data_IF_001967889155
#
_entry.id   IF_001967889155
#
_cell.length_a   1.000
_cell.length_b   1.000
_cell.length_c   1.000
_cell.angle_alpha   90.00
_cell.angle_beta   90.00
_cell.angle_gamma   90.00
#
_symmetry.space_group_name_H-M   'P 1'
#
loop_
_entity.id
_entity.type
_entity.pdbx_description
1 polymer ?
#
# COMPACT_ATOMS: atom_id res chain seq x y z
N UNK A 1 -11.75 50.17 33.26
CA UNK A 1 -11.81 48.99 33.56
C UNK A 1 -11.97 48.09 32.14
N UNK A 2 -11.28 47.92 31.05
CA UNK A 2 -11.81 46.84 29.89
C UNK A 2 -11.23 45.39 30.32
N UNK A 3 -11.49 44.84 30.44
CA UNK A 3 -11.32 43.60 30.60
C UNK A 3 -10.79 43.03 29.40
N UNK A 4 -9.62 41.91 29.46
CA UNK A 4 -8.81 41.66 28.12
C UNK A 4 -9.79 40.17 28.00
N UNK A 5 -9.96 40.18 27.79
CA UNK A 5 -10.78 38.61 27.12
C UNK A 5 -9.62 37.72 25.78
N UNK A 6 -8.65 37.18 26.61
CA UNK A 6 -8.18 36.01 25.75
C UNK A 6 -8.48 34.93 25.46
N UNK A 7 -8.41 35.47 24.00
CA UNK A 7 -8.34 33.76 22.88
C UNK A 7 -7.24 33.14 23.03
N UNK A 8 -7.82 31.82 23.70
CA UNK A 8 -6.68 30.30 23.97
C UNK A 8 -7.10 30.41 22.44
N UNK A 9 -6.57 30.07 21.69
CA UNK A 9 -6.58 29.22 20.85
C UNK A 9 -5.72 27.45 21.05
N UNK A 10 -6.89 26.48 21.20
CA UNK A 10 -5.98 25.28 21.38
C UNK A 10 -6.14 24.45 19.92
N UNK A 11 -5.06 24.67 19.82
CA UNK A 11 -4.37 23.86 18.39
C UNK A 11 -4.75 22.34 18.73
N UNK A 12 -5.43 21.68 18.07
CA UNK A 12 -5.27 20.11 18.30
C UNK A 12 -4.95 19.78 17.02
N UNK A 13 -3.57 19.05 17.55
CA UNK A 13 -2.48 18.36 17.52
C UNK A 13 -3.53 17.32 17.17
N UNK A 14 -4.32 17.38 15.19
CA UNK A 14 -4.28 15.47 14.97
C UNK A 14 -2.96 14.71 14.19
N UNK A 15 -3.39 13.83 15.03
CA UNK A 15 -2.38 12.87 14.93
C UNK A 15 -2.14 12.59 13.49
N UNK A 16 -0.34 13.15 12.60
CA UNK A 16 0.15 12.47 11.53
C UNK A 16 -0.24 11.03 11.55
N UNK A 17 -1.04 10.65 10.88
CA UNK A 17 -0.71 8.96 10.87
C UNK A 17 0.50 8.47 9.69
N UNK A 18 1.86 8.54 10.27
CA UNK A 18 2.86 7.81 9.58
C UNK A 18 2.99 6.72 8.81
N UNK A 19 1.28 6.37 7.93
CA UNK A 19 1.37 5.39 7.15
C UNK A 19 2.36 4.96 6.20
N UNK A 20 3.25 4.20 6.05
CA UNK A 20 4.09 3.56 5.54
C UNK A 20 5.47 4.20 5.65
N UNK A 21 5.88 3.76 6.53
CA UNK A 21 7.08 3.61 7.00
C UNK A 21 7.68 1.96 6.48
N UNK A 22 8.91 1.90 5.78
CA UNK A 22 9.71 0.58 5.35
C UNK A 22 10.25 -0.18 6.83
N UNK A 23 9.80 -1.58 6.62
CA UNK A 23 10.05 -2.46 8.40
C UNK A 23 11.73 -2.64 8.28
N UNK A 24 11.79 -1.92 9.61
CA UNK A 24 13.42 -1.88 10.14
C UNK A 24 13.45 -2.78 11.18
N UNK A 25 14.42 -3.67 11.11
CA UNK A 25 14.85 -4.54 12.08
C UNK A 25 15.33 -3.59 13.53
N UNK A 26 16.27 -2.88 12.96
CA UNK A 26 17.03 -1.82 13.46
C UNK A 26 16.69 -0.60 13.67
N UNK A 27 15.50 -0.35 13.65
CA UNK A 27 14.62 1.38 13.95
C UNK A 27 14.09 0.90 15.52
N UNK A 28 14.40 -0.18 16.15
CA UNK A 28 13.82 0.05 17.66
C UNK A 28 12.50 -1.73 17.58
N UNK A 29 11.30 -1.24 17.96
CA UNK A 29 10.31 -2.13 18.35
C UNK A 29 9.70 -2.90 17.24
N UNK A 30 10.19 -3.95 16.36
CA UNK A 30 9.59 -4.94 15.93
C UNK A 30 8.19 -5.59 15.99
N UNK A 31 8.24 -5.57 17.25
CA UNK A 31 6.52 -5.76 17.94
C UNK A 31 5.31 -5.03 17.71
N UNK A 32 6.06 -3.99 17.73
CA UNK A 32 4.98 -2.88 17.28
C UNK A 32 4.63 -2.37 16.22
N UNK A 33 5.93 -2.53 15.37
CA UNK A 33 5.83 -2.27 13.97
C UNK A 33 4.61 -3.43 13.01
N UNK A 34 5.29 -5.20 13.47
CA UNK A 34 4.50 -6.01 13.24
C UNK A 34 2.63 -5.71 12.98
N UNK A 35 2.64 -5.37 14.51
CA UNK A 35 1.29 -4.84 15.13
C UNK A 35 0.49 -3.94 14.27
N UNK A 36 1.27 -2.85 13.92
CA UNK A 36 0.79 -2.06 12.50
C UNK A 36 0.45 -2.58 11.19
N UNK A 37 1.64 -3.38 10.92
CA UNK A 37 1.58 -3.69 9.56
C UNK A 37 0.00 -4.89 9.57
N UNK A 38 0.21 -5.55 10.74
CA UNK A 38 -1.24 -6.74 10.95
C UNK A 38 -2.55 -5.80 10.64
N UNK A 39 -2.74 -4.59 11.04
CA UNK A 39 -4.00 -3.47 11.53
C UNK A 39 -3.88 -3.05 10.23
N UNK A 40 -2.88 -2.47 9.28
CA UNK A 40 -2.92 -2.16 7.89
C UNK A 40 -3.09 -3.10 6.89
N UNK A 41 -3.11 -4.37 7.00
CA UNK A 41 -3.65 -5.49 6.21
C UNK A 41 -5.13 -5.76 6.37
N UNK A 42 -5.67 -5.19 7.93
CA UNK A 42 -6.86 -5.72 8.17
C UNK A 42 -7.96 -5.07 7.88
N UNK A 43 -6.99 -3.76 7.52
CA UNK A 43 -8.29 -2.02 7.56
C UNK A 43 -9.00 -2.26 5.75
N UNK A 44 -8.05 -3.30 5.06
CA UNK A 44 -8.98 -3.12 3.62
C UNK A 44 -8.49 -1.95 2.79
N UNK A 45 -7.85 -1.02 3.48
CA UNK A 45 -7.82 0.24 2.95
C UNK A 45 -6.25 0.84 2.42
N UNK A 46 -5.36 0.31 3.13
CA UNK A 46 -4.13 0.85 3.03
C UNK A 46 -3.50 -0.14 1.85
N UNK A 47 -3.99 -1.64 2.24
CA UNK A 47 -3.62 -2.26 1.37
C UNK A 47 -4.53 -3.06 0.79
N UNK A 48 -5.54 -1.95 0.15
CA UNK A 48 -6.76 -2.41 -0.88
C UNK A 48 -6.28 -3.62 -1.82
N UNK A 49 -5.33 -3.07 -2.99
CA UNK A 49 -5.78 -4.00 -3.69
C UNK A 49 -3.83 -5.23 -3.20
N UNK A 50 -3.79 -5.66 -2.38
CA UNK A 50 -3.01 -6.69 -1.96
C UNK A 50 -3.29 -8.13 -2.44
N UNK A 51 -2.93 -9.19 -2.82
CA UNK A 51 -3.29 -10.18 -3.10
C UNK A 51 -3.20 -10.97 -1.78
N UNK A 52 -4.33 -12.46 -1.85
CA UNK A 52 -4.80 -13.12 -0.74
C UNK A 52 -3.09 -13.88 -0.74
N UNK A 53 -2.26 -14.18 -1.38
CA UNK A 53 -1.06 -14.85 -1.81
C UNK A 53 -0.09 -13.47 -0.94
N UNK A 54 0.10 -12.75 -1.13
CA UNK A 54 1.15 -11.97 -1.35
C UNK A 54 0.82 -11.35 0.60
N UNK A 55 -0.44 -11.28 1.04
CA UNK A 55 -0.99 -11.15 2.31
C UNK A 55 -0.56 -12.29 3.38
N UNK A 56 -0.48 -13.47 2.91
CA UNK A 56 0.07 -14.71 3.21
C UNK A 56 1.50 -14.57 3.62
N UNK A 57 2.32 -14.41 2.25
CA UNK A 57 3.58 -14.07 2.21
C UNK A 57 4.31 -13.12 3.24
N UNK A 58 4.05 -12.13 3.46
CA UNK A 58 3.68 -11.02 4.54
C UNK A 58 3.84 -11.26 5.47
N UNK A 59 2.87 -12.69 6.22
CA UNK A 59 2.92 -12.83 7.25
C UNK A 59 3.64 -14.00 7.67
N UNK A 60 3.52 -14.79 6.77
CA UNK A 60 4.90 -15.73 7.63
C UNK A 60 6.43 -15.42 6.92
N UNK A 61 6.51 -14.26 7.00
CA UNK A 61 7.74 -13.41 6.93
C UNK A 61 8.02 -12.47 8.18
N UNK A 62 7.10 -12.35 8.31
CA UNK A 62 6.90 -11.49 9.89
C UNK A 62 6.92 -12.17 10.89
N UNK A 63 6.71 -13.58 10.78
CA UNK A 63 6.46 -14.84 12.03
C UNK A 63 8.03 -15.76 12.00
N UNK A 64 8.45 -15.94 10.84
CA UNK A 64 9.90 -15.95 10.73
C UNK A 64 10.52 -14.74 11.93
N UNK A 65 10.26 -13.59 11.43
CA UNK A 65 11.56 -12.33 11.89
C UNK A 65 11.16 -12.45 13.21
N UNK A 66 9.53 -12.81 13.89
CA UNK A 66 9.81 -12.34 15.15
C UNK A 66 10.48 -14.05 15.90
N UNK A 67 10.30 -14.96 15.29
CA UNK A 67 10.82 -16.11 15.89
C UNK A 67 12.35 -15.73 16.13
N UNK A 68 13.15 -15.32 14.93
CA UNK A 68 14.69 -15.41 14.87
C UNK A 68 14.79 -13.66 15.87
N UNK A 69 14.03 -13.37 16.71
CA UNK A 69 14.12 -12.03 17.43
C UNK A 69 13.75 -12.23 18.53
N UNK A 70 13.33 -13.91 18.86
CA UNK A 70 13.14 -13.77 20.47
C UNK A 70 13.76 -13.80 21.33
N UNK A 71 13.31 -13.36 22.62
CA UNK A 71 14.15 -13.48 23.78
C UNK A 71 14.87 -12.06 23.89
N UNK A 72 15.03 -10.99 23.63
CA UNK A 72 15.47 -10.14 23.44
C UNK A 72 16.77 -9.67 22.29
N UNK A 73 16.89 -10.82 21.45
CA UNK A 73 17.70 -10.65 20.54
C UNK A 73 18.04 -9.83 20.07
N UNK A 74 18.77 -8.70 19.81
CA UNK A 74 19.12 -7.67 18.74
C UNK A 74 19.28 -8.42 17.34
N UNK A 75 19.22 -7.75 16.34
CA UNK A 75 20.03 -8.17 14.67
C UNK A 75 21.33 -8.17 15.10
N UNK A 76 21.92 -7.71 15.34
CA UNK A 76 23.26 -7.87 15.64
C UNK A 76 24.03 -8.95 16.66
N UNK A 77 23.20 -9.44 17.77
CA UNK A 77 23.37 -10.34 18.40
C UNK A 77 23.38 -11.93 17.73
N UNK A 78 22.63 -11.46 16.20
CA UNK A 78 22.36 -12.87 15.63
C UNK A 78 23.94 -13.53 15.00
N UNK A 79 23.94 -15.04 14.60
CA UNK A 79 25.33 -14.97 13.62
C UNK A 79 24.78 -14.45 12.43
N UNK A 80 25.83 -14.84 11.51
CA UNK A 80 25.59 -14.19 10.11
C UNK A 80 24.67 -14.66 9.50
N UNK A 81 23.98 -16.41 9.27
CA UNK A 81 23.93 -16.26 8.55
C UNK A 81 21.93 -16.44 8.58
N UNK A 82 22.08 -16.32 10.38
CA UNK A 82 20.43 -15.81 10.49
C UNK A 82 20.37 -13.97 10.61
N UNK A 83 21.21 -13.78 10.28
CA UNK A 83 21.17 -12.07 10.09
C UNK A 83 20.88 -11.85 8.66
N UNK A 84 21.87 -12.76 7.73
CA UNK A 84 21.05 -12.68 6.70
C UNK A 84 19.74 -12.83 5.78
N UNK A 85 19.70 -13.92 6.84
CA UNK A 85 17.57 -14.32 6.62
C UNK A 85 16.49 -13.53 6.97
N UNK A 86 17.39 -12.77 8.22
CA UNK A 86 16.91 -11.58 9.05
C UNK A 86 16.28 -10.51 7.92
N UNK A 87 17.39 -9.99 7.02
CA UNK A 87 17.26 -8.91 6.41
C UNK A 87 16.14 -9.05 5.08
N UNK A 88 16.55 -10.55 4.36
CA UNK A 88 15.86 -11.15 2.94
C UNK A 88 14.32 -11.17 3.90
N UNK A 89 14.21 -11.83 4.59
CA UNK A 89 12.71 -11.34 5.03
C UNK A 89 12.12 -9.88 5.52
N UNK A 90 13.09 -9.30 5.93
CA UNK A 90 12.19 -8.07 6.06
C UNK A 90 12.13 -6.95 4.43
N UNK A 91 13.38 -7.62 3.56
CA UNK A 91 12.99 -6.93 2.24
C UNK A 91 12.41 -7.50 1.62
N UNK A 92 11.46 -9.09 1.40
CA UNK A 92 11.08 -9.31 1.14
C UNK A 92 8.98 -8.91 1.28
N UNK A 93 9.19 -8.34 2.58
CA UNK A 93 7.92 -7.86 3.26
C UNK A 93 7.79 -6.04 2.36
N UNK A 94 9.12 -5.54 2.62
CA UNK A 94 9.33 -4.32 2.02
C UNK A 94 8.87 -4.34 1.11
N UNK A 95 9.33 -4.68 -0.04
CA UNK A 95 9.02 -5.21 -1.42
C UNK A 95 7.40 -5.39 -2.09
N UNK A 96 6.66 -6.16 -0.93
CA UNK A 96 5.80 -6.44 -1.24
C UNK A 96 4.58 -5.48 -0.69
N UNK A 97 4.80 -4.84 0.88
CA UNK A 97 4.05 -3.77 1.53
C UNK A 97 4.23 -2.34 0.44
N UNK A 98 5.44 -2.12 -0.01
CA UNK A 98 5.40 -0.62 -0.68
C UNK A 98 5.04 -1.27 -2.31
N UNK A 99 5.36 -2.03 -2.54
CA UNK A 99 4.01 -2.37 -4.31
C UNK A 99 2.50 -2.27 -4.16
N UNK A 100 1.96 -3.21 -2.96
CA UNK A 100 0.48 -2.76 -2.29
C UNK A 100 0.19 -1.60 -2.06
N UNK A 101 1.28 -0.66 -1.51
CA UNK A 101 0.79 0.68 -1.06
C UNK A 101 0.96 1.32 -2.25
N UNK A 102 1.36 1.44 -3.50
CA UNK A 102 1.95 2.55 -4.59
C UNK A 102 0.35 1.82 -5.63
N UNK A 103 -0.48 0.33 -5.43
CA UNK A 103 -1.21 -0.05 -6.40
C UNK A 103 -2.81 0.10 -5.52
N UNK A 104 -2.94 0.20 -4.64
CA UNK A 104 -3.65 1.16 -3.69
C UNK A 104 -3.99 2.21 -3.25
N UNK A 105 -3.25 3.08 -3.66
CA UNK A 105 -3.50 4.58 -3.92
C UNK A 105 -4.80 5.13 -4.95
N UNK A 106 -5.05 6.00 -4.19
CA UNK A 106 -6.45 6.91 -4.73
C UNK A 106 -5.84 7.50 -5.82
N UNK A 107 -5.87 7.13 -7.32
CA UNK A 107 -5.79 8.91 -8.50
C UNK A 107 -7.64 9.09 -8.59
N UNK A 108 -7.41 10.38 -9.11
CA UNK A 108 -8.47 10.97 -9.71
C UNK A 108 -8.32 11.65 -11.29
N UNK A 109 -9.06 11.19 -12.22
CA UNK A 109 -8.82 12.34 -13.32
C UNK A 109 -10.43 12.81 -13.38
N UNK A 110 -10.14 14.32 -13.95
CA UNK A 110 -11.05 14.92 -14.26
C UNK A 110 -11.28 15.26 -15.94
N UNK A 111 -12.23 14.53 -16.27
CA UNK A 111 -12.31 14.45 -17.89
C UNK A 111 -13.79 15.25 -18.13
N UNK A 112 -13.73 15.20 -19.65
CA UNK A 112 -14.72 15.69 -20.46
C UNK A 112 -15.29 14.57 -21.56
N UNK A 113 -16.72 13.72 -20.98
CA UNK A 113 -16.36 12.68 -22.00
C UNK A 113 -16.71 12.70 -23.77
N UNK A 114 -16.21 12.09 -23.79
CA UNK A 114 -17.35 12.50 -25.47
C UNK A 114 -19.08 12.90 -25.81
N UNK A 115 -19.18 13.58 -26.54
CA UNK A 115 -20.66 13.62 -26.06
C UNK A 115 -20.91 15.02 -25.19
N UNK A 116 -20.62 15.24 -24.31
CA UNK A 116 -20.58 16.22 -23.42
C UNK A 116 -19.85 16.74 -23.01
N UNK A 117 -20.17 18.58 -23.02
CA UNK A 117 -19.36 19.70 -22.30
C UNK A 117 -18.95 19.46 -20.23
N UNK A 118 -19.76 18.08 -19.83
CA UNK A 118 -19.75 17.93 -18.26
C UNK A 118 -18.52 17.82 -17.80
N UNK A 119 -17.73 18.52 -17.38
CA UNK A 119 -16.65 18.00 -16.74
C UNK A 119 -17.00 16.70 -15.64
N UNK A 120 -16.05 15.50 -15.36
CA UNK A 120 -16.59 14.82 -14.50
C UNK A 120 -15.26 14.30 -13.51
N UNK A 121 -15.26 13.81 -12.58
CA UNK A 121 -14.36 13.04 -11.48
C UNK A 121 -14.58 11.96 -11.46
N UNK A 122 -13.33 10.97 -11.53
CA UNK A 122 -13.62 9.76 -11.71
C UNK A 122 -12.45 9.33 -10.36
N UNK A 123 -12.54 8.70 -9.29
CA UNK A 123 -11.54 8.32 -8.98
C UNK A 123 -11.59 6.75 -8.89
N UNK A 124 -10.20 6.10 -9.18
CA UNK A 124 -9.77 4.83 -8.92
C UNK A 124 -8.34 4.68 -7.87
N UNK A 125 -8.08 3.51 -7.78
CA UNK A 125 -6.97 2.63 -7.60
C UNK A 125 -6.24 2.96 -8.77
N UNK A 126 -4.65 2.88 -8.49
CA UNK A 126 -3.76 2.99 -9.17
C UNK A 126 -3.99 1.79 -10.11
N UNK A 127 -3.87 0.48 -9.37
CA UNK A 127 -4.08 -1.23 -9.94
C UNK A 127 -5.07 -0.68 -11.33
N UNK A 128 -6.03 -0.43 -10.32
CA UNK A 128 -7.77 -0.37 -11.49
C UNK A 128 -7.47 -0.08 -12.79
N UNK A 129 -6.53 1.60 -12.04
CA UNK A 129 -6.61 2.22 -13.81
C UNK A 129 -5.77 1.50 -14.70
N UNK A 130 -4.75 0.58 -14.02
CA UNK A 130 -3.82 -0.31 -14.86
C UNK A 130 -4.54 -1.42 -15.77
N UNK A 131 -5.68 -1.72 -15.01
CA UNK A 131 -6.32 -2.91 -15.27
C UNK A 131 -7.42 -2.64 -16.49
N UNK A 132 -7.88 -1.64 -16.10
CA UNK A 132 -8.76 -0.63 -16.70
C UNK A 132 -8.22 -0.54 -18.77
N UNK A 133 -7.07 0.07 -18.42
CA UNK A 133 -5.94 0.38 -19.47
C UNK A 133 -5.20 -0.66 -20.58
N UNK A 134 -5.33 -1.89 -20.13
CA UNK A 134 -5.13 -3.48 -20.01
C UNK A 134 -6.05 -3.45 -20.92
N UNK A 135 -7.54 -3.70 -20.50
CA UNK A 135 -8.84 -3.95 -20.70
C UNK A 135 -9.16 -3.12 -22.33
N UNK A 136 -9.01 -2.46 -22.12
CA UNK A 136 -9.00 -1.45 -23.25
C UNK A 136 -8.36 -1.40 -24.11
N UNK A 137 -6.96 -1.58 -24.19
CA UNK A 137 -5.93 -1.96 -25.35
C UNK A 137 -6.42 -3.51 -26.04
N UNK A 138 -7.04 -4.58 -24.88
CA UNK A 138 -6.92 -5.92 -25.47
C UNK A 138 -8.31 -6.07 -26.41
N UNK A 139 -9.05 -5.25 -25.67
CA UNK A 139 -10.37 -4.75 -26.60
C UNK A 139 -10.45 -4.27 -28.02
N UNK A 140 -9.22 -3.29 -27.85
CA UNK A 140 -9.06 -2.93 -29.14
C UNK A 140 -8.12 -3.66 -30.35
N UNK A 141 -7.36 -4.47 -29.51
CA UNK A 141 -6.72 -5.90 -30.30
C UNK A 141 -7.36 -6.68 -30.96
N UNK A 142 -8.81 -7.18 -30.31
CA UNK A 142 -9.66 -8.57 -30.36
C UNK A 142 -9.86 -7.59 -31.75
N UNK A 143 -10.92 -6.20 -32.02
CA UNK A 143 -11.62 -5.83 -32.94
C UNK A 143 -10.78 -5.56 -34.26
N UNK A 144 -9.38 -5.65 -33.97
CA UNK A 144 -8.40 -5.65 -35.10
C UNK A 144 -8.34 -7.07 -35.65
N UNK A 145 -8.39 -7.82 -34.88
CA UNK A 145 -8.43 -9.09 -35.62
C UNK A 145 -9.22 -9.72 -35.71
N UNK A 146 -10.49 -9.34 -35.51
CA UNK A 146 -12.01 -10.07 -35.67
C UNK A 146 -12.12 -10.25 -37.17
N UNK A 147 -12.44 -11.20 -38.04
CA UNK A 147 -12.65 -11.37 -39.61
C UNK A 147 -13.95 -9.95 -39.63
N UNK A 148 -13.50 -9.06 -40.79
CA UNK A 148 -14.64 -8.36 -41.35
C UNK A 148 -15.72 -8.96 -42.15
N UNK A 149 -16.88 -8.34 -41.17
CA UNK A 149 -18.54 -9.53 -41.24
C UNK A 149 -18.30 -8.64 -42.98
N UNK A 150 -18.41 -10.22 -43.83
CA UNK A 150 -18.82 -10.26 -44.53
C UNK A 150 -20.15 -9.21 -45.04
N UNK A 151 -20.24 -8.11 -45.82
CA UNK A 151 -20.95 -7.18 -46.40
C UNK A 151 -21.34 -7.70 -47.81
N UNK A 152 -22.79 -8.86 -47.48
CA UNK A 152 -23.53 -9.24 -48.78
C UNK A 152 -24.50 -8.07 -49.38
#
# INVERSE_FOLDING_TARGET
MFKIFTLVITLAAAPLALANNPVSVDAGDFAAQRANIEKGLADGKTYAEISSADRGKVRESLDRMSAMLEGDMTPDALPAERKIDLYNSQETVNTILTQAAFDSRIVCSRDVPTGSHRKVTTCSTAAERTRRRQQDQDALRKEQRAPQPRRD
#
